data_IF_954995066883
#
_entry.id   IF_954995066883
#
_cell.length_a   1.000
_cell.length_b   1.000
_cell.length_c   1.000
_cell.angle_alpha   90.00
_cell.angle_beta   90.00
_cell.angle_gamma   90.00
#
_symmetry.space_group_name_H-M   'P 1'
#
loop_
_entity.id
_entity.type
_entity.pdbx_description
1 polymer ?
#
# COMPACT_ATOMS: atom_id res chain seq x y z
N UNK A 1 -27.53 52.23 -29.55
CA UNK A 1 -26.45 52.78 -30.28
C UNK A 1 -25.04 52.25 -30.56
N UNK A 2 -24.93 51.58 -31.73
CA UNK A 2 -23.52 51.21 -32.25
C UNK A 2 -22.65 52.47 -32.17
N UNK A 3 -20.98 52.12 -32.08
CA UNK A 3 -20.32 52.93 -32.60
C UNK A 3 -19.08 51.94 -32.57
N UNK A 4 -18.92 51.44 -33.70
CA UNK A 4 -16.83 51.01 -34.24
C UNK A 4 -16.55 51.81 -34.52
N UNK A 5 -14.75 52.54 -33.96
CA UNK A 5 -14.08 53.35 -34.72
C UNK A 5 -12.87 52.23 -34.23
N UNK A 6 -11.53 51.85 -35.32
CA UNK A 6 -10.55 51.54 -34.99
C UNK A 6 -9.49 52.58 -34.62
N UNK A 7 -8.56 52.13 -34.41
CA UNK A 7 -7.38 52.62 -34.59
C UNK A 7 -5.98 51.09 -34.55
N UNK A 8 -5.11 51.12 -35.37
CA UNK A 8 -4.20 50.38 -35.10
C UNK A 8 -2.98 51.06 -34.21
N UNK A 9 -2.01 50.49 -33.08
CA UNK A 9 -1.01 51.35 -33.11
C UNK A 9 0.09 49.78 -32.57
N UNK A 10 1.04 50.20 -33.78
CA UNK A 10 2.46 49.74 -33.72
C UNK A 10 3.22 49.69 -32.63
N UNK A 11 3.71 49.38 -31.87
CA UNK A 11 4.41 49.44 -30.57
C UNK A 11 5.17 48.20 -30.62
N UNK A 12 6.45 48.77 -31.45
CA UNK A 12 8.06 47.76 -31.60
C UNK A 12 8.05 47.62 -30.02
N UNK A 13 8.60 46.93 -29.22
CA UNK A 13 9.36 46.51 -27.97
C UNK A 13 10.80 45.85 -28.71
N UNK A 14 11.83 46.62 -29.14
CA UNK A 14 12.93 46.05 -29.25
C UNK A 14 13.46 45.11 -28.52
N UNK A 15 14.11 44.51 -28.66
CA UNK A 15 15.12 43.05 -28.36
C UNK A 15 15.39 43.63 -26.52
N UNK A 16 15.18 42.23 -25.75
CA UNK A 16 15.60 41.64 -25.08
C UNK A 16 16.53 40.61 -25.32
N UNK A 17 17.62 40.22 -26.36
CA UNK A 17 18.19 39.08 -26.19
C UNK A 17 18.91 38.03 -25.25
N UNK A 18 17.96 37.64 -24.13
CA UNK A 18 18.36 36.92 -23.42
C UNK A 18 19.47 35.87 -24.09
N UNK A 19 20.78 36.22 -24.11
CA UNK A 19 22.13 35.37 -24.46
C UNK A 19 21.81 34.39 -23.22
N UNK A 20 21.55 33.33 -23.51
CA UNK A 20 21.49 31.84 -22.61
C UNK A 20 22.74 31.33 -22.66
N UNK A 21 24.13 31.67 -21.50
CA UNK A 21 25.76 31.54 -22.05
C UNK A 21 25.80 30.15 -21.06
N UNK A 22 26.63 29.23 -22.38
CA UNK A 22 26.65 28.08 -21.96
C UNK A 22 27.16 27.54 -20.61
N UNK A 23 26.30 26.70 -19.40
CA UNK A 23 26.80 25.91 -18.47
C UNK A 23 27.38 24.64 -18.69
N UNK A 24 28.74 24.36 -18.93
CA UNK A 24 29.48 23.28 -19.36
C UNK A 24 29.57 22.84 -17.62
N UNK A 25 28.28 22.10 -17.13
CA UNK A 25 28.40 21.23 -15.90
C UNK A 25 29.43 19.55 -16.73
N UNK A 26 30.02 19.92 -16.80
CA UNK A 26 31.24 18.50 -15.99
C UNK A 26 30.85 18.04 -14.74
N UNK A 27 30.09 17.41 -14.21
CA UNK A 27 29.43 17.32 -12.84
C UNK A 27 29.09 15.47 -13.29
N UNK A 28 29.65 14.36 -13.08
CA UNK A 28 29.04 13.05 -13.27
C UNK A 28 27.53 12.83 -12.15
N UNK A 29 26.77 13.38 -12.70
CA UNK A 29 25.51 13.11 -12.00
C UNK A 29 25.20 11.36 -12.46
N UNK A 30 25.30 11.43 -10.83
CA UNK A 30 24.54 9.22 -11.10
C UNK A 30 23.79 8.77 -12.08
N UNK A 31 24.03 8.00 -13.00
CA UNK A 31 23.17 7.20 -13.48
C UNK A 31 21.97 7.00 -12.81
N UNK A 32 20.82 7.72 -12.72
CA UNK A 32 19.46 7.49 -12.12
C UNK A 32 18.72 6.27 -13.03
N UNK A 33 19.23 5.44 -12.62
CA UNK A 33 18.78 4.19 -13.12
C UNK A 33 17.52 4.01 -13.68
N UNK A 34 17.31 4.28 -14.44
CA UNK A 34 16.18 4.01 -15.51
C UNK A 34 14.87 2.77 -14.99
N UNK A 35 13.91 3.05 -14.27
CA UNK A 35 13.20 1.79 -13.96
C UNK A 35 12.66 1.95 -14.79
N UNK A 36 12.32 0.60 -15.53
CA UNK A 36 11.66 -0.08 -16.92
C UNK A 36 10.04 0.53 -16.57
N UNK A 37 9.76 1.62 -17.57
CA UNK A 37 8.67 1.98 -17.33
C UNK A 37 7.73 1.04 -18.59
N UNK A 38 7.48 0.01 -18.20
CA UNK A 38 6.76 -1.16 -19.05
C UNK A 38 4.75 -1.41 -18.51
N UNK A 39 4.22 -0.60 -18.87
CA UNK A 39 2.96 -0.26 -18.48
C UNK A 39 2.22 -1.64 -19.16
N UNK A 40 2.69 -2.33 -19.37
CA UNK A 40 2.10 -4.11 -19.80
C UNK A 40 3.10 -5.05 -18.91
N UNK A 41 2.24 -6.06 -17.87
CA UNK A 41 2.39 -7.38 -17.95
C UNK A 41 3.92 -7.76 -17.86
N UNK A 42 5.06 -7.62 -17.58
CA UNK A 42 6.02 -8.27 -17.25
C UNK A 42 6.55 -9.00 -16.25
N UNK A 43 7.40 -9.90 -16.85
CA UNK A 43 8.00 -11.11 -16.17
C UNK A 43 9.53 -10.88 -15.80
N UNK A 44 9.91 -9.37 -16.48
CA UNK A 44 11.47 -9.53 -15.64
C UNK A 44 11.76 -8.91 -14.57
N UNK A 45 12.92 -8.96 -13.89
CA UNK A 45 13.00 -9.44 -12.84
C UNK A 45 14.20 -7.99 -12.46
N UNK A 46 14.66 -7.09 -13.31
CA UNK A 46 16.01 -6.40 -13.42
C UNK A 46 15.25 -4.89 -12.91
N UNK A 47 16.26 -4.54 -12.09
CA UNK A 47 15.60 -3.01 -11.84
C UNK A 47 14.25 -2.76 -11.00
N UNK A 48 13.61 -3.17 -10.72
CA UNK A 48 12.17 -3.25 -10.07
C UNK A 48 11.62 -2.25 -8.73
N UNK A 49 11.63 -1.39 -8.64
CA UNK A 49 11.24 -0.99 -7.15
C UNK A 49 9.50 -0.96 -6.88
N UNK A 50 9.55 -2.01 -5.46
CA UNK A 50 8.49 -2.17 -5.03
C UNK A 50 7.73 -1.40 -4.46
N UNK A 51 7.98 -0.22 -3.64
CA UNK A 51 7.20 0.39 -2.92
C UNK A 51 7.99 1.90 -2.75
N UNK A 52 9.44 1.81 -2.53
CA UNK A 52 10.08 3.30 -2.46
C UNK A 52 11.55 2.59 -3.57
N UNK A 53 11.81 4.03 -3.86
CA UNK A 53 13.29 3.81 -4.72
C UNK A 53 14.77 3.59 -4.18
N UNK A 54 14.36 3.63 -3.00
CA UNK A 54 15.34 3.05 -1.79
C UNK A 54 15.28 1.56 -1.68
N UNK A 55 14.44 0.75 -1.79
CA UNK A 55 14.08 -0.46 -1.66
C UNK A 55 14.02 -1.32 -3.52
N UNK A 56 15.33 -0.99 -3.72
CA UNK A 56 16.15 -1.33 -5.00
C UNK A 56 16.72 -2.36 -5.19
N UNK A 57 16.41 -3.83 -5.55
CA UNK A 57 16.67 -4.88 -5.97
C UNK A 57 17.78 -5.16 -7.18
N UNK A 58 19.18 -4.87 -6.85
CA UNK A 58 19.93 -5.15 -7.29
C UNK A 58 20.48 -6.62 -7.67
N UNK A 59 19.81 -7.72 -7.43
CA UNK A 59 20.26 -8.85 -7.20
C UNK A 59 19.29 -10.01 -7.11
N UNK A 60 19.36 -11.86 -7.46
CA UNK A 60 18.55 -12.34 -7.56
C UNK A 60 18.31 -13.13 -6.24
N UNK A 61 18.80 -12.71 -5.10
CA UNK A 61 19.03 -13.20 -3.83
C UNK A 61 18.38 -12.24 -3.04
N UNK A 62 18.47 -11.03 -3.43
CA UNK A 62 17.90 -9.18 -2.37
C UNK A 62 16.21 -9.88 -3.09
N UNK A 63 16.16 -10.30 -4.69
CA UNK A 63 14.78 -10.62 -4.96
C UNK A 63 13.89 -11.70 -4.09
N UNK A 64 15.17 -13.03 -4.13
CA UNK A 64 13.87 -13.80 -3.33
C UNK A 64 13.93 -13.64 -2.25
N UNK A 65 14.20 -12.95 -0.97
CA UNK A 65 13.92 -12.08 0.17
C UNK A 65 13.29 -11.36 0.30
N UNK A 66 12.86 -10.39 -0.74
CA UNK A 66 11.78 -9.46 -1.20
C UNK A 66 10.21 -10.03 -1.51
N UNK A 67 10.39 -11.00 -2.13
CA UNK A 67 9.70 -11.58 -2.29
C UNK A 67 8.87 -12.68 -0.96
N UNK A 68 9.83 -13.50 -0.48
CA UNK A 68 9.51 -14.29 0.63
C UNK A 68 9.02 -13.07 1.86
N UNK A 69 9.57 -11.81 1.52
CA UNK A 69 9.12 -10.74 2.80
C UNK A 69 7.31 -10.24 1.63
N UNK A 70 7.18 -10.29 0.87
CA UNK A 70 5.83 -10.13 0.07
C UNK A 70 4.69 -10.97 0.65
N UNK A 71 5.12 -12.15 0.15
CA UNK A 71 4.49 -13.41 1.09
C UNK A 71 4.01 -13.56 2.72
N UNK A 72 5.02 -13.08 3.38
CA UNK A 72 5.03 -13.27 4.93
C UNK A 72 4.06 -11.92 5.21
N UNK A 73 4.14 -10.83 4.80
CA UNK A 73 3.39 -9.52 4.87
C UNK A 73 1.95 -9.84 4.34
N UNK A 74 1.69 -10.60 3.15
CA UNK A 74 0.30 -11.01 3.08
C UNK A 74 -0.55 -12.05 3.70
N UNK A 75 0.63 -12.89 4.30
CA UNK A 75 0.17 -14.01 5.09
C UNK A 75 -0.53 -13.08 6.35
N UNK A 76 0.29 -12.63 7.10
CA UNK A 76 0.29 -11.40 8.30
C UNK A 76 -0.87 -10.79 8.21
N UNK A 77 -1.12 -10.31 7.29
CA UNK A 77 -2.47 -9.20 6.75
C UNK A 77 -3.38 -9.93 6.67
N UNK A 78 -3.34 -11.06 6.43
CA UNK A 78 -4.63 -11.83 6.53
C UNK A 78 -4.71 -12.86 7.85
N UNK A 79 -3.56 -12.90 9.04
CA UNK A 79 -4.00 -13.15 9.70
C UNK A 79 -4.43 -12.17 11.17
N UNK A 80 -3.91 -10.83 10.44
CA UNK A 80 -4.55 -9.61 11.33
C UNK A 80 -6.06 -9.50 11.16
N UNK A 81 -5.96 -9.49 9.92
CA UNK A 81 -7.96 -9.49 9.52
C UNK A 81 -8.93 -10.67 9.79
N UNK A 82 -8.03 -11.81 10.19
CA UNK A 82 -9.03 -12.78 10.76
C UNK A 82 -8.92 -12.54 12.80
N UNK A 83 -7.70 -12.04 12.90
CA UNK A 83 -8.04 -11.88 14.33
C UNK A 83 -8.63 -10.61 14.60
N UNK A 84 -8.85 -9.95 14.15
CA UNK A 84 -9.64 -8.78 13.84
C UNK A 84 -11.15 -9.26 14.25
N UNK A 85 -11.86 -9.85 13.66
CA UNK A 85 -13.02 -10.49 14.03
C UNK A 85 -13.32 -11.30 14.88
N UNK A 86 -12.07 -12.13 15.29
CA UNK A 86 -11.86 -13.22 16.94
C UNK A 86 -12.53 -11.49 17.79
N UNK A 87 -11.59 -10.96 17.57
CA UNK A 87 -11.44 -10.44 18.85
C UNK A 87 -13.12 -9.63 18.90
N UNK A 88 -13.64 -9.37 17.72
CA UNK A 88 -15.30 -9.03 17.72
C UNK A 88 -15.59 -9.65 18.30
N UNK A 89 -15.53 -11.05 18.40
CA UNK A 89 -16.56 -12.31 18.63
C UNK A 89 -16.06 -11.86 20.55
N UNK A 90 -15.34 -12.37 20.82
CA UNK A 90 -14.78 -12.22 22.52
C UNK A 90 -15.31 -11.03 23.02
N UNK A 91 -15.09 -9.40 22.38
CA UNK A 91 -15.97 -8.49 23.10
C UNK A 91 -17.05 -8.17 23.50
N UNK A 92 -17.69 -9.38 22.22
CA UNK A 92 -19.09 -9.25 21.83
C UNK A 92 -19.76 -10.32 23.49
N UNK A 93 -18.76 -11.10 23.70
CA UNK A 93 -19.25 -11.48 24.94
C UNK A 93 -18.94 -11.68 26.20
N UNK A 94 -17.80 -10.85 26.28
CA UNK A 94 -17.97 -10.23 27.46
C UNK A 94 -18.44 -8.64 27.83
N UNK A 95 -19.25 -8.38 26.77
CA UNK A 95 -20.24 -6.93 27.12
C UNK A 95 -21.42 -7.68 27.56
N UNK A 96 -21.95 -8.51 27.48
CA UNK A 96 -23.04 -9.39 28.05
C UNK A 96 -23.17 -9.67 29.49
N UNK A 97 -21.31 -9.71 30.06
CA UNK A 97 -21.28 -10.55 31.63
C UNK A 97 -20.76 -9.24 32.31
N UNK A 98 -20.56 -8.07 32.06
CA UNK A 98 -19.91 -7.10 32.35
C UNK A 98 -21.13 -5.98 33.10
N UNK A 99 -20.80 -5.43 34.57
CA UNK A 99 -21.58 -4.37 35.26
C UNK A 99 -21.62 -3.16 34.53
N UNK A 100 -22.89 -2.64 34.69
CA UNK A 100 -22.82 -1.00 33.30
C UNK A 100 -22.05 -0.07 33.75
N UNK A 101 -21.53 -0.10 35.12
CA UNK A 101 -20.22 0.79 35.40
C UNK A 101 -19.21 0.75 35.00
N UNK A 102 -18.71 -0.47 34.94
CA UNK A 102 -17.10 -0.40 34.42
C UNK A 102 -17.37 -0.57 32.60
N UNK A 103 -18.62 -1.11 32.21
CA UNK A 103 -18.69 -0.92 30.78
C UNK A 103 -18.23 0.33 30.17
N UNK A 104 -18.00 1.63 30.60
CA UNK A 104 -17.73 3.06 30.04
C UNK A 104 -16.28 2.58 29.52
N UNK A 105 -15.57 2.10 30.41
CA UNK A 105 -13.95 2.42 30.12
C UNK A 105 -13.21 1.47 29.37
N UNK A 106 -14.43 0.21 29.52
CA UNK A 106 -14.00 -0.80 28.65
C UNK A 106 -14.80 -0.46 27.54
N UNK A 107 -15.66 -0.34 26.75
CA UNK A 107 -16.07 0.47 25.97
C UNK A 107 -15.16 1.53 24.74
N UNK A 108 -14.64 2.72 25.88
CA UNK A 108 -13.30 3.41 25.44
C UNK A 108 -12.39 2.73 24.74
N UNK A 109 -11.63 1.70 25.62
CA UNK A 109 -10.50 1.36 25.41
C UNK A 109 -10.57 -0.18 23.87
N UNK A 110 -11.38 -0.47 24.12
CA UNK A 110 -12.11 -1.32 23.18
C UNK A 110 -12.35 -0.57 21.70
N UNK A 111 -12.85 0.44 21.43
CA UNK A 111 -13.08 1.06 20.84
C UNK A 111 -11.89 1.73 20.36
N UNK A 112 -11.00 2.03 20.68
CA UNK A 112 -9.55 2.58 20.64
C UNK A 112 -9.26 1.72 19.73
N UNK A 113 -8.80 0.40 20.49
CA UNK A 113 -8.22 -0.34 20.32
C UNK A 113 -8.75 -1.45 18.34
N UNK A 114 -9.98 -1.13 18.69
CA UNK A 114 -10.53 -1.24 17.43
C UNK A 114 -10.34 -0.30 16.44
N UNK A 115 -10.51 0.75 16.19
CA UNK A 115 -10.07 2.05 15.38
C UNK A 115 -8.23 2.05 15.19
N UNK A 116 -7.59 1.60 15.76
CA UNK A 116 -6.03 1.07 15.67
C UNK A 116 -6.08 0.19 14.77
N UNK A 117 -6.62 -0.76 15.08
CA UNK A 117 -6.35 -2.33 14.12
C UNK A 117 -6.93 -2.16 12.90
N UNK A 118 -8.18 -1.11 12.72
CA UNK A 118 -8.82 -0.75 11.51
C UNK A 118 -7.70 0.01 10.69
N UNK A 119 -7.45 1.13 11.45
CA UNK A 119 -6.43 1.60 10.57
C UNK A 119 -5.30 1.35 10.15
N UNK A 120 -4.53 0.27 10.88
CA UNK A 120 -3.69 -0.20 10.31
C UNK A 120 -3.75 -1.63 9.02
N UNK A 121 -5.01 -1.61 9.37
CA UNK A 121 -5.39 -3.07 8.33
C UNK A 121 -5.61 -2.16 6.83
N UNK A 122 -6.43 -0.81 7.26
CA UNK A 122 -6.36 -0.11 6.06
C UNK A 122 -5.54 0.18 5.40
N UNK A 123 -4.01 1.13 5.99
CA UNK A 123 -2.83 0.90 5.87
C UNK A 123 -2.08 0.20 4.79
N UNK A 124 -1.73 -1.09 5.52
CA UNK A 124 -1.66 -2.00 4.79
C UNK A 124 -2.32 -2.73 3.72
N UNK A 125 -3.56 -2.53 3.37
CA UNK A 125 -4.18 -2.54 1.76
C UNK A 125 -4.27 -1.83 0.96
N UNK A 126 -3.81 -0.22 1.53
CA UNK A 126 -3.51 0.30 0.18
C UNK A 126 -1.98 0.17 -0.40
N UNK A 127 -0.70 -0.58 1.11
CA UNK A 127 0.37 -0.67 0.17
C UNK A 127 0.24 -1.53 -0.70
N UNK A 128 -0.62 -3.01 0.02
CA UNK A 128 -0.78 -3.94 -0.96
C UNK A 128 -1.18 -3.69 -2.57
N UNK A 129 -2.60 -2.69 -2.43
CA UNK A 129 -3.19 -2.07 -3.45
C UNK A 129 -1.50 -1.42 -4.37
N UNK A 130 -0.92 -0.76 -3.60
CA UNK A 130 0.22 -0.29 -4.79
C UNK A 130 0.87 -1.21 -5.41
N UNK A 131 1.68 -1.80 -4.88
CA UNK A 131 1.86 -3.00 -4.61
C UNK A 131 1.76 -3.87 -5.95
N UNK A 132 0.15 -4.15 -6.16
CA UNK A 132 -0.47 -5.11 -7.41
C UNK A 132 -0.71 -3.94 -8.32
N UNK A 133 -0.38 -2.57 -8.59
CA UNK A 133 0.15 -1.72 -9.11
C UNK A 133 1.23 -1.98 -10.09
N UNK A 134 2.30 -2.61 -9.09
CA UNK A 134 3.80 -3.07 -10.00
C UNK A 134 3.90 -3.76 -11.17
N UNK A 135 2.41 -4.13 -11.74
CA UNK A 135 2.21 -5.31 -12.64
C UNK A 135 3.64 -6.37 -13.00
N UNK A 136 3.82 -6.77 -12.04
CA UNK A 136 4.90 -7.95 -12.20
C UNK A 136 4.51 -9.38 -11.62
N UNK A 137 4.54 -10.24 -12.50
CA UNK A 137 4.17 -11.57 -12.54
C UNK A 137 4.81 -12.48 -11.33
N UNK A 138 5.94 -12.11 -10.70
CA UNK A 138 6.43 -12.85 -9.89
C UNK A 138 6.18 -12.72 -8.08
N UNK A 139 5.63 -10.80 -8.19
CA UNK A 139 4.89 -10.59 -7.02
C UNK A 139 3.45 -11.16 -7.03
N UNK A 140 3.04 -10.68 -7.98
CA UNK A 140 1.17 -11.33 -7.55
C UNK A 140 0.87 -12.60 -7.44
N UNK A 141 2.04 -13.44 -8.04
CA UNK A 141 2.25 -15.23 -7.43
C UNK A 141 2.48 -15.24 -6.42
N UNK A 142 3.36 -14.23 -5.56
CA UNK A 142 3.70 -13.98 -4.25
C UNK A 142 2.96 -13.73 -3.57
N UNK A 143 2.10 -12.97 -3.80
CA UNK A 143 0.75 -12.09 -3.40
C UNK A 143 -0.27 -13.25 -3.35
N UNK A 144 -0.74 -14.07 -4.12
CA UNK A 144 -1.99 -15.06 -4.07
C UNK A 144 -1.61 -16.09 -3.13
N UNK A 145 -0.05 -16.48 -3.21
CA UNK A 145 0.62 -17.79 -2.73
C UNK A 145 0.72 -17.29 -0.89
N UNK A 146 0.62 -16.00 -0.40
CA UNK A 146 0.43 -15.95 1.00
C UNK A 146 -0.80 -15.42 1.67
N UNK A 147 -1.85 -14.98 0.79
CA UNK A 147 -3.02 -14.69 0.61
C UNK A 147 -3.63 -16.32 1.31
N UNK A 148 -3.50 -17.90 0.13
CA UNK A 148 -3.24 -18.71 0.50
C UNK A 148 -2.75 -19.66 1.47
N UNK A 149 -1.26 -19.25 1.80
CA UNK A 149 -1.09 -19.60 3.41
C UNK A 149 -1.63 -18.78 4.13
N UNK A 150 -1.86 -18.08 4.33
CA UNK A 150 -2.50 -17.05 5.48
C UNK A 150 -3.55 -17.82 5.67
N UNK A 151 -4.78 -18.14 4.96
CA UNK A 151 -5.80 -18.31 5.25
C UNK A 151 -5.60 -20.00 5.20
N UNK A 152 -5.23 -20.89 5.28
CA UNK A 152 -4.70 -22.31 5.63
C UNK A 152 -4.65 -22.26 7.26
N UNK A 153 -3.48 -21.18 7.27
CA UNK A 153 -3.06 -21.06 9.01
C UNK A 153 -4.09 -20.34 9.32
N UNK A 154 -4.57 -19.16 9.19
CA UNK A 154 -6.02 -18.71 10.74
C UNK A 154 -7.35 -19.04 9.63
N UNK A 155 -7.89 -19.47 8.75
CA UNK A 155 -9.08 -19.53 8.10
C UNK A 155 -9.51 -21.40 9.17
N UNK A 156 -8.57 -21.96 9.05
CA UNK A 156 -8.59 -22.97 10.12
C UNK A 156 -9.57 -23.21 11.61
N UNK A 157 -9.13 -21.90 12.24
CA UNK A 157 -9.69 -21.69 13.54
C UNK A 157 -11.00 -21.12 13.38
N UNK A 158 -11.67 -20.89 12.19
CA UNK A 158 -12.48 -21.23 12.16
C UNK A 158 -13.43 -22.22 12.70
N UNK A 159 -12.95 -22.60 13.45
CA UNK A 159 -13.52 -24.38 14.09
C UNK A 159 -14.49 -23.39 14.70
N UNK A 160 -16.06 -23.96 13.83
CA UNK A 160 -17.08 -24.09 14.71
C UNK A 160 -16.55 -24.75 15.64
N UNK A 161 -16.88 -24.02 16.69
CA UNK A 161 -16.58 -24.52 18.44
C UNK A 161 -18.42 -25.09 17.92
N UNK A 162 -18.62 -26.54 18.11
CA UNK A 162 -19.21 -27.39 18.64
C UNK A 162 -19.71 -26.64 20.05
N UNK A 163 -20.46 -25.69 19.53
CA UNK A 163 -21.84 -25.64 20.29
C UNK A 163 -23.22 -26.45 20.37
N UNK A 164 -22.75 -27.67 19.60
CA UNK A 164 -23.65 -28.75 19.29
C UNK A 164 -23.36 -29.75 19.89
N UNK A 165 -22.36 -29.93 21.35
CA UNK A 165 -22.62 -30.40 22.02
C UNK A 165 -23.53 -30.92 23.39
N UNK A 166 -24.47 -30.67 22.76
CA UNK A 166 -25.63 -31.26 23.90
C UNK A 166 -24.97 -32.32 24.71
N UNK A 167 -24.92 -32.34 25.71
CA UNK A 167 -25.55 -32.67 27.25
C UNK A 167 -25.73 -32.27 28.09
#
# INVERSE_FOLDING_TARGET
>A
MDHSHHMHMNQDHSKMQHDHSHMNHGGGMDMAQSCNMNMLFTWDTSNLCIIFHWWHIRSPITLAFSLLGVIAVTALFEAVRAGSRRFEQIVKERKASVPRQRFIFLRRRTHTIKALIYAFQSFYGLMLMLVFMTYNGWVMMCMAFGAFLGYLIFGSETSATKDGACH
#
